data_IF_002623390106
#
_entry.id   IF_002623390106
#
_cell.length_a   1.000
_cell.length_b   1.000
_cell.length_c   1.000
_cell.angle_alpha   90.00
_cell.angle_beta   90.00
_cell.angle_gamma   90.00
#
_symmetry.space_group_name_H-M   'P 1'
#
loop_
_entity.id
_entity.type
_entity.pdbx_description
1 polymer ?
#
# COMPACT_ATOMS: atom_id res chain seq x y z
N UNK A 1 11.20 -15.14 13.65
CA UNK A 1 11.80 -14.50 12.58
C UNK A 1 12.23 -13.41 12.78
N UNK A 2 13.75 -12.64 12.55
CA UNK A 2 14.52 -11.63 12.86
C UNK A 2 13.15 -10.62 13.18
N UNK A 3 13.50 -9.79 14.26
CA UNK A 3 12.70 -8.61 14.63
C UNK A 3 13.18 -7.10 13.27
N UNK A 4 12.71 -6.91 12.68
CA UNK A 4 12.67 -5.75 11.22
C UNK A 4 12.24 -4.53 11.28
N UNK A 5 12.93 -3.71 10.88
CA UNK A 5 11.83 -2.25 10.37
C UNK A 5 10.93 -2.65 8.94
N UNK A 6 10.35 -1.59 8.50
CA UNK A 6 9.52 -2.43 6.68
C UNK A 6 10.77 -1.51 6.09
N UNK A 7 11.48 -0.52 6.12
CA UNK A 7 12.42 -0.32 6.06
C UNK A 7 13.40 -1.36 5.12
N UNK A 8 13.94 -2.11 6.83
CA UNK A 8 14.73 -3.35 6.46
C UNK A 8 14.50 -4.53 5.36
N UNK A 9 12.92 -4.25 5.85
CA UNK A 9 12.17 -5.93 5.53
C UNK A 9 12.72 -5.12 3.60
N UNK A 10 12.15 -4.49 3.48
CA UNK A 10 11.69 -3.50 1.52
C UNK A 10 13.28 -3.42 0.92
N UNK A 11 14.76 -3.53 2.03
CA UNK A 11 15.77 -3.27 1.23
C UNK A 11 16.17 -4.46 1.25
N UNK A 12 15.64 -5.42 2.47
CA UNK A 12 16.22 -7.18 2.02
C UNK A 12 15.22 -8.02 0.60
N UNK A 13 14.26 -7.13 0.15
CA UNK A 13 13.55 -8.05 -0.82
C UNK A 13 14.37 -7.44 -2.19
N UNK A 14 14.30 -6.21 -1.56
CA UNK A 14 15.50 -5.58 -2.64
C UNK A 14 17.09 -6.32 -3.49
N UNK A 15 17.15 -6.82 -2.16
CA UNK A 15 18.71 -7.37 -2.03
C UNK A 15 18.36 -8.81 -2.60
N UNK A 16 17.60 -9.35 -2.28
CA UNK A 16 16.93 -10.99 -2.83
C UNK A 16 16.76 -10.89 -4.18
N UNK A 17 16.00 -9.71 -4.57
CA UNK A 17 15.75 -9.53 -6.03
C UNK A 17 17.02 -9.25 -6.89
N UNK A 18 17.72 -8.66 -6.38
CA UNK A 18 18.82 -8.10 -7.32
C UNK A 18 20.47 -9.61 -7.16
N UNK A 19 20.02 -10.33 -6.11
CA UNK A 19 20.88 -11.28 -6.27
C UNK A 19 20.33 -12.66 -6.85
N UNK A 20 19.21 -12.60 -7.02
CA UNK A 20 18.43 -13.65 -7.39
C UNK A 20 18.51 -13.53 -8.84
N UNK A 21 18.21 -12.48 -9.51
CA UNK A 21 17.67 -12.02 -10.85
C UNK A 21 18.35 -11.40 -11.71
N UNK A 22 19.29 -11.49 -12.24
CA UNK A 22 20.41 -10.32 -13.32
C UNK A 22 19.50 -9.48 -13.67
N UNK A 23 18.38 -9.74 -14.49
CA UNK A 23 17.62 -8.62 -14.99
C UNK A 23 16.64 -7.87 -14.22
N UNK A 24 16.70 -7.55 -12.89
CA UNK A 24 16.19 -6.87 -12.19
C UNK A 24 17.28 -5.43 -11.96
N UNK A 25 16.51 -4.41 -12.23
CA UNK A 25 17.24 -3.07 -11.63
C UNK A 25 17.04 -2.17 -10.65
N UNK A 26 17.38 -1.38 -10.02
CA UNK A 26 16.67 -0.53 -8.40
C UNK A 26 16.96 0.95 -9.32
N UNK A 27 16.66 1.81 -9.38
CA UNK A 27 16.79 3.04 -10.04
C UNK A 27 15.92 4.10 -9.40
N UNK A 28 16.27 5.22 -9.19
CA UNK A 28 15.36 6.44 -8.65
C UNK A 28 16.11 7.58 -8.20
N UNK A 29 15.79 8.74 -7.58
CA UNK A 29 15.83 9.90 -7.32
C UNK A 29 17.07 9.96 -5.93
N UNK A 30 18.50 9.57 -5.21
CA UNK A 30 19.15 9.25 -4.18
C UNK A 30 19.10 7.95 -3.73
N UNK A 31 18.47 6.79 -4.97
CA UNK A 31 18.38 5.38 -4.61
C UNK A 31 19.33 4.84 -4.77
N UNK A 32 20.51 5.33 -5.38
CA UNK A 32 22.35 5.10 -5.76
C UNK A 32 23.18 4.91 -4.40
N UNK A 33 23.84 6.27 -4.28
CA UNK A 33 24.75 6.07 -3.79
C UNK A 33 24.72 6.32 -2.35
N UNK A 34 23.68 7.47 -2.22
CA UNK A 34 22.51 7.68 -0.92
C UNK A 34 21.83 6.97 -0.36
N UNK A 35 21.10 5.95 -1.20
CA UNK A 35 20.63 4.86 -0.05
C UNK A 35 19.21 4.93 -0.56
N UNK A 36 18.49 6.04 -0.74
CA UNK A 36 17.42 6.53 -0.86
C UNK A 36 17.23 7.64 0.51
N UNK A 37 16.01 8.57 0.60
CA UNK A 37 15.89 8.66 1.52
C UNK A 37 15.85 8.62 2.71
N UNK A 38 14.47 7.45 2.32
CA UNK A 38 14.34 6.34 3.44
C UNK A 38 15.18 4.87 4.26
N UNK A 39 15.80 5.24 3.30
CA UNK A 39 17.08 3.98 3.73
C UNK A 39 16.48 2.75 2.46
N UNK A 40 15.67 3.43 2.49
CA UNK A 40 15.27 1.53 1.84
C UNK A 40 16.23 1.14 0.69
N UNK A 41 17.12 1.47 -0.04
CA UNK A 41 18.05 0.95 -0.82
C UNK A 41 19.56 1.54 -0.32
N UNK A 42 19.56 1.32 1.02
CA UNK A 42 20.80 1.64 1.50
C UNK A 42 22.08 0.44 1.31
N UNK A 43 23.56 0.64 0.62
CA UNK A 43 24.12 -0.18 0.26
C UNK A 43 23.88 -0.94 -0.43
N UNK A 44 22.85 -1.25 -1.42
CA UNK A 44 22.48 -1.95 -2.82
C UNK A 44 23.59 -1.47 -3.82
N UNK A 45 23.80 -0.62 -3.92
CA UNK A 45 24.65 0.15 -4.96
C UNK A 45 26.11 -0.69 -4.95
N UNK A 46 26.69 -0.54 -2.84
CA UNK A 46 27.98 -1.23 -3.17
C UNK A 46 27.91 -2.42 -3.63
N UNK A 47 27.02 -3.39 -3.28
CA UNK A 47 26.50 -4.55 -3.15
C UNK A 47 26.93 -4.97 -4.33
N UNK A 48 26.05 -4.04 -5.04
CA UNK A 48 25.90 -5.14 -6.88
C UNK A 48 26.01 -4.13 -8.01
N UNK A 49 26.89 -2.92 -7.44
CA UNK A 49 27.67 -2.30 -8.81
C UNK A 49 26.51 -1.34 -9.35
N UNK A 50 27.19 -0.09 -9.81
CA UNK A 50 26.22 1.11 -10.29
C UNK A 50 25.19 0.50 -11.46
N UNK A 51 25.63 -0.50 -12.14
CA UNK A 51 24.57 -0.78 -13.75
C UNK A 51 23.59 -1.40 -13.01
N UNK A 52 23.41 -1.95 -11.67
CA UNK A 52 22.37 -2.42 -10.84
C UNK A 52 21.56 -1.35 -9.70
N UNK A 53 21.89 -0.51 -9.25
CA UNK A 53 21.67 0.22 -8.24
C UNK A 53 22.17 1.37 -8.75
N UNK A 54 21.40 2.70 -8.81
CA UNK A 54 21.93 4.02 -9.59
C UNK A 54 21.02 5.09 -9.26
N UNK A 55 21.47 6.19 -9.43
CA UNK A 55 20.92 7.43 -9.02
C UNK A 55 20.03 8.31 -10.24
N UNK A 56 19.01 8.67 -10.53
CA UNK A 56 18.27 9.10 -11.30
C UNK A 56 18.24 10.81 -11.38
N UNK A 57 17.92 11.33 -12.40
CA UNK A 57 17.86 12.80 -12.49
C UNK A 57 16.19 12.76 -12.01
N UNK A 58 16.09 14.50 -11.57
CA UNK A 58 14.88 14.24 -10.97
C UNK A 58 13.77 14.70 -11.94
N UNK A 59 13.10 13.71 -12.39
CA UNK A 59 12.00 13.30 -13.52
C UNK A 59 11.23 12.09 -13.56
N UNK A 60 10.19 12.40 -12.80
CA UNK A 60 9.13 10.76 -12.56
C UNK A 60 9.40 10.33 -13.87
N UNK A 61 8.82 11.23 -15.04
CA UNK A 61 8.54 11.01 -16.50
C UNK A 61 9.74 10.02 -17.16
N UNK A 62 11.09 10.68 -17.12
CA UNK A 62 11.72 9.95 -17.14
C UNK A 62 12.12 8.92 -16.39
N UNK A 63 12.13 8.48 -15.74
CA UNK A 63 12.44 7.41 -14.66
C UNK A 63 11.44 6.22 -15.11
N UNK A 64 10.44 6.59 -15.03
CA UNK A 64 9.32 5.42 -15.49
C UNK A 64 9.48 4.92 -17.18
N UNK A 65 9.63 6.25 -18.30
CA UNK A 65 9.42 6.01 -19.46
C UNK A 65 10.84 4.78 -20.28
N UNK A 66 11.96 5.20 -19.00
CA UNK A 66 12.98 4.66 -19.35
C UNK A 66 12.94 2.88 -18.71
N UNK A 67 12.48 3.01 -17.52
CA UNK A 67 11.61 1.51 -16.94
C UNK A 67 10.75 0.76 -18.22
N UNK A 68 9.96 1.47 -18.53
CA UNK A 68 9.03 0.89 -19.57
C UNK A 68 9.81 0.55 -20.83
N UNK A 69 11.14 1.35 -21.57
CA UNK A 69 11.60 0.83 -22.39
C UNK A 69 13.02 -0.37 -22.02
N UNK A 70 12.93 -0.30 -20.87
CA UNK A 70 14.01 -1.38 -20.07
C UNK A 70 13.46 -2.75 -20.10
N UNK A 71 11.87 -2.61 -19.94
CA UNK A 71 11.25 -3.70 -19.62
C UNK A 71 10.87 -4.30 -20.96
N UNK A 72 10.31 -4.02 -22.26
CA UNK A 72 10.05 -3.87 -23.09
C UNK A 72 11.57 -4.69 -23.56
N UNK A 73 12.47 -4.23 -23.57
CA UNK A 73 13.96 -4.82 -23.69
C UNK A 73 14.26 -6.13 -22.90
N UNK A 74 13.16 -6.58 -21.89
CA UNK A 74 13.34 -7.90 -21.06
C UNK A 74 13.73 -7.42 -19.55
N UNK A 75 14.35 -6.31 -19.11
CA UNK A 75 14.70 -6.39 -17.75
C UNK A 75 13.61 -6.57 -16.79
N UNK A 76 13.91 -6.24 -15.76
CA UNK A 76 13.32 -6.27 -14.40
C UNK A 76 13.08 -4.88 -13.73
N UNK A 77 12.68 -4.18 -14.35
CA UNK A 77 13.00 -2.60 -13.52
C UNK A 77 11.85 -2.39 -12.09
N UNK A 78 12.77 -1.69 -10.89
CA UNK A 78 11.75 -1.29 -9.85
C UNK A 78 12.47 -0.37 -9.59
N UNK A 79 11.25 0.67 -10.14
CA UNK A 79 11.93 2.28 -9.41
C UNK A 79 11.42 2.80 -8.50
N UNK A 80 11.39 3.59 -8.02
CA UNK A 80 11.44 4.49 -7.14
C UNK A 80 11.19 5.98 -7.18
N UNK A 81 9.90 6.41 -6.94
CA UNK A 81 9.66 7.90 -7.06
C UNK A 81 9.60 8.19 -5.26
N UNK A 82 10.56 9.23 -5.28
CA UNK A 82 10.41 9.85 -3.74
C UNK A 82 9.29 9.54 -2.78
N UNK A 83 8.08 10.67 -3.10
CA UNK A 83 6.68 10.78 -2.63
C UNK A 83 5.48 10.29 -3.62
N UNK A 84 4.78 9.39 -3.01
CA UNK A 84 3.76 9.24 -4.24
C UNK A 84 2.93 10.24 -4.80
N UNK A 85 3.10 11.83 -3.85
CA UNK A 85 2.64 12.63 -3.67
C UNK A 85 3.29 13.22 -5.32
N UNK A 86 4.68 13.01 -5.57
CA UNK A 86 5.41 13.64 -7.22
C UNK A 86 5.34 12.64 -8.03
N UNK A 87 4.26 11.41 -8.13
CA UNK A 87 4.13 10.87 -9.33
C UNK A 87 3.50 11.45 -10.68
N UNK A 88 2.71 12.39 -10.32
CA UNK A 88 2.18 13.00 -11.15
C UNK A 88 2.37 13.30 -12.64
N UNK A 89 3.89 13.75 -12.85
CA UNK A 89 4.21 13.76 -13.85
C UNK A 89 4.74 12.85 -14.85
N UNK A 90 4.89 11.48 -13.81
CA UNK A 90 5.03 10.14 -14.53
C UNK A 90 3.72 9.95 -14.75
N UNK A 91 2.49 10.48 -14.55
CA UNK A 91 1.17 9.42 -14.58
C UNK A 91 0.60 9.17 -16.01
N UNK A 92 1.29 9.90 -17.61
CA UNK A 92 1.04 9.36 -18.57
C UNK A 92 1.58 8.48 -18.84
N UNK A 93 3.01 8.06 -18.71
CA UNK A 93 3.94 7.36 -18.80
C UNK A 93 2.89 5.73 -18.15
N UNK A 94 2.78 5.83 -16.63
CA UNK A 94 1.95 4.70 -15.99
C UNK A 94 0.91 4.25 -16.84
N UNK A 95 0.09 5.20 -17.06
CA UNK A 95 -1.40 5.40 -17.96
C UNK A 95 -1.85 5.03 -19.11
N UNK A 96 -1.15 6.07 -19.70
CA UNK A 96 -0.63 5.45 -21.35
C UNK A 96 -0.54 4.14 -22.08
N UNK A 97 1.13 4.24 -21.07
CA UNK A 97 2.26 3.58 -21.70
C UNK A 97 2.52 1.74 -21.09
N UNK A 98 2.33 2.20 -19.75
CA UNK A 98 3.10 1.15 -18.50
C UNK A 98 1.60 -0.48 -18.87
N UNK A 99 0.84 0.05 -18.23
CA UNK A 99 -0.76 -0.27 -18.07
C UNK A 99 -1.07 -0.87 -19.16
N UNK A 100 -1.01 -0.06 -20.81
CA UNK A 100 -1.78 -0.96 -21.88
C UNK A 100 -0.43 -1.24 -22.68
N UNK A 101 1.14 -1.73 -22.60
CA UNK A 101 1.81 -2.22 -23.45
C UNK A 101 1.55 -3.47 -24.11
N UNK A 102 1.48 -4.28 -22.90
CA UNK A 102 0.92 -5.80 -23.02
C UNK A 102 -0.12 -6.12 -23.89
N UNK A 103 -1.48 -5.29 -23.87
CA UNK A 103 -2.86 -5.34 -24.51
C UNK A 103 -2.56 -4.66 -25.92
N UNK A 104 -2.04 -3.55 -25.90
CA UNK A 104 -1.69 -2.94 -27.53
C UNK A 104 -1.16 -3.62 -28.11
N UNK A 105 -0.21 -4.49 -27.82
CA UNK A 105 0.81 -5.20 -28.52
C UNK A 105 0.59 -6.65 -28.98
N UNK A 106 -0.75 -6.91 -28.45
CA UNK A 106 -1.39 -8.50 -28.25
C UNK A 106 -0.06 -9.72 -27.53
N UNK A 107 0.50 -9.27 -26.75
CA UNK A 107 1.56 -9.55 -26.05
C UNK A 107 3.43 -10.02 -26.24
N UNK A 108 3.13 -8.78 -27.97
CA UNK A 108 4.64 -9.08 -27.85
C UNK A 108 5.68 -8.11 -27.09
N UNK A 109 5.11 -6.77 -26.81
CA UNK A 109 5.72 -6.25 -25.60
C UNK A 109 5.27 -6.41 -24.25
N UNK A 110 5.91 -7.06 -23.14
CA UNK A 110 5.27 -6.67 -21.76
C UNK A 110 5.76 -5.68 -20.83
N UNK A 111 5.71 -5.14 -19.44
CA UNK A 111 6.29 -4.35 -18.63
C UNK A 111 6.10 -4.65 -17.57
N UNK A 112 7.39 -5.84 -16.90
CA UNK A 112 7.31 -6.55 -15.88
C UNK A 112 8.22 -5.41 -15.14
N UNK A 113 8.03 -3.80 -14.94
CA UNK A 113 8.03 -3.13 -13.95
C UNK A 113 7.13 -2.79 -12.26
N UNK A 114 8.44 -2.65 -11.48
CA UNK A 114 7.12 -2.09 -10.09
C UNK A 114 7.72 -0.85 -9.56
N UNK A 115 6.85 0.02 -9.37
CA UNK A 115 7.06 1.70 -9.44
C UNK A 115 6.51 1.42 -7.50
N UNK A 116 7.98 1.62 -6.97
CA UNK A 116 7.60 1.90 -5.36
C UNK A 116 7.28 3.43 -5.09
N UNK A 117 6.66 3.72 -3.89
CA UNK A 117 6.05 5.15 -4.02
C UNK A 117 5.81 5.29 -2.35
N UNK A 118 6.74 5.80 -1.16
CA UNK A 118 5.98 6.21 -0.18
C UNK A 118 4.94 6.87 -0.39
N UNK A 119 3.54 6.81 0.94
CA UNK A 119 2.36 7.27 0.56
C UNK A 119 2.29 7.35 2.21
N UNK A 120 0.86 8.34 2.36
CA UNK A 120 0.33 8.24 3.28
C UNK A 120 0.98 9.24 4.44
N UNK A 121 -0.14 9.52 5.25
CA UNK A 121 0.25 10.96 6.14
C UNK A 121 0.31 10.50 7.87
N UNK A 122 -0.10 11.43 8.44
CA UNK A 122 0.30 11.16 10.36
C UNK A 122 1.85 11.78 10.57
N UNK A 123 2.47 12.55 9.94
CA UNK A 123 3.46 12.76 10.02
C UNK A 123 4.04 14.43 9.89
N UNK A 124 3.12 15.26 9.82
CA UNK A 124 3.38 16.43 9.32
C UNK A 124 3.81 17.04 8.17
N UNK A 125 3.38 16.04 7.12
CA UNK A 125 3.81 16.03 5.80
C UNK A 125 3.26 17.44 4.83
N UNK A 126 2.18 17.51 5.55
CA UNK A 126 0.77 18.54 4.40
C UNK A 126 1.33 17.98 2.91
N UNK A 127 0.39 18.63 2.48
CA UNK A 127 0.09 18.77 0.78
C UNK A 127 0.50 17.67 -0.42
N UNK A 128 2.17 17.43 0.04
CA UNK A 128 2.72 17.35 -0.73
C UNK A 128 3.84 16.04 -0.32
N UNK A 129 3.13 15.75 0.74
CA UNK A 129 4.51 14.62 1.48
C UNK A 129 3.44 13.47 1.75
N UNK A 130 2.11 13.46 2.10
CA UNK A 130 1.58 13.07 2.70
C UNK A 130 0.05 12.62 2.12
N UNK A 131 -0.47 12.38 0.51
CA UNK A 131 -1.34 12.13 0.10
C UNK A 131 -1.11 10.52 -0.18
N UNK A 132 -2.54 10.15 0.02
CA UNK A 132 -3.06 8.29 -0.97
C UNK A 132 -3.70 8.91 -2.18
N UNK A 133 -2.60 8.68 -3.15
CA UNK A 133 -3.61 8.46 -4.62
C UNK A 133 -3.74 7.12 -4.98
N UNK A 134 -3.84 6.02 -4.23
CA UNK A 134 -4.61 5.18 -4.93
C UNK A 134 -5.54 5.01 -6.05
N UNK A 135 -6.38 5.59 -5.39
CA UNK A 135 -8.06 5.46 -6.49
C UNK A 135 -7.34 5.95 -7.59
N UNK A 136 -6.41 6.68 -7.93
CA UNK A 136 -5.88 7.21 -9.54
C UNK A 136 -5.28 6.01 -10.45
N UNK A 137 -4.75 4.61 -9.88
CA UNK A 137 -4.14 4.01 -10.20
C UNK A 137 -5.07 2.64 -10.40
N UNK A 138 -6.13 2.07 -8.96
CA UNK A 138 -7.19 1.33 -9.26
C UNK A 138 -7.90 1.58 -10.07
N UNK A 139 -8.00 2.89 -10.68
CA UNK A 139 -9.03 3.72 -11.77
C UNK A 139 -8.21 2.69 -13.31
N UNK A 140 -7.10 2.06 -13.38
CA UNK A 140 -6.21 1.94 -14.55
C UNK A 140 -6.21 0.14 -14.78
N UNK A 141 -7.19 0.31 -15.79
CA UNK A 141 -7.01 -1.19 -16.42
C UNK A 141 -5.56 -1.34 -16.44
N UNK A 142 -4.74 -2.66 -16.34
CA UNK A 142 -3.96 -3.17 -16.73
C UNK A 142 -2.90 -3.18 -15.66
N UNK A 143 -2.82 -2.20 -14.52
CA UNK A 143 -2.20 -1.99 -13.82
C UNK A 143 -2.81 -3.27 -12.30
N UNK A 144 -2.01 -3.09 -11.70
CA UNK A 144 -1.96 -4.17 -10.10
C UNK A 144 -1.36 -3.05 -9.19
N UNK A 145 -2.09 -3.16 -8.07
CA UNK A 145 -1.58 -1.99 -6.83
C UNK A 145 -1.70 -2.05 -5.81
N UNK A 146 -0.46 -2.64 -4.28
CA UNK A 146 -0.22 -3.28 -3.63
C UNK A 146 0.27 -2.49 -2.60
N UNK A 147 -0.18 -2.44 -1.41
CA UNK A 147 0.09 -1.14 -0.02
C UNK A 147 0.49 -2.59 1.24
N UNK A 148 1.14 -2.83 1.60
CA UNK A 148 1.58 -3.53 2.63
C UNK A 148 1.27 -2.70 4.04
N UNK A 149 0.98 -3.28 5.44
CA UNK A 149 0.86 -2.72 6.27
C UNK A 149 1.65 -3.62 7.41
N UNK A 150 3.07 -4.45 7.23
CA UNK A 150 3.99 -4.41 8.13
C UNK A 150 4.99 -5.23 7.57
N UNK A 151 5.74 -5.54 8.20
CA UNK A 151 7.54 -6.16 7.80
C UNK A 151 7.46 -7.32 6.91
N UNK A 152 6.47 -7.97 7.48
CA UNK A 152 6.36 -9.45 6.15
C UNK A 152 6.06 -9.31 5.36
N UNK A 153 4.68 -8.64 5.02
CA UNK A 153 4.00 -8.59 3.86
C UNK A 153 4.50 -7.39 2.85
N UNK A 154 5.13 -6.75 3.42
CA UNK A 154 6.21 -5.78 2.90
C UNK A 154 7.16 -6.20 1.57
N UNK A 155 8.10 -7.22 2.41
CA UNK A 155 9.56 -8.31 1.70
C UNK A 155 7.98 -9.02 0.68
N UNK A 156 7.36 -9.86 1.14
CA UNK A 156 6.72 -11.28 0.30
C UNK A 156 5.90 -10.23 -0.69
N UNK A 157 5.39 -9.12 -0.45
CA UNK A 157 4.43 -8.80 -1.59
C UNK A 157 5.16 -8.06 -2.17
N UNK A 158 6.37 -7.11 -1.80
CA UNK A 158 7.48 -6.20 -2.79
C UNK A 158 8.27 -7.70 -3.41
N UNK A 159 8.11 -8.99 -3.14
CA UNK A 159 8.92 -9.82 -3.79
C UNK A 159 8.17 -10.09 -5.05
N UNK A 160 6.84 -10.82 -4.50
CA UNK A 160 5.61 -11.42 -5.54
C UNK A 160 5.53 -9.99 -6.70
N UNK A 161 5.62 -8.93 -6.15
CA UNK A 161 5.50 -7.37 -7.35
C UNK A 161 6.51 -7.79 -8.38
N UNK A 162 7.86 -8.08 -7.99
CA UNK A 162 8.85 -8.48 -8.70
C UNK A 162 8.78 -9.24 -9.80
N UNK A 163 8.67 -10.41 -9.09
CA UNK A 163 8.10 -11.82 -9.92
C UNK A 163 6.73 -11.68 -10.89
N UNK A 164 5.91 -11.00 -10.88
CA UNK A 164 4.76 -10.46 -11.89
C UNK A 164 4.84 -9.87 -13.18
N UNK A 165 4.74 -10.70 -13.90
CA UNK A 165 4.61 -9.95 -15.30
C UNK A 165 4.04 -8.84 -15.42
N UNK A 166 3.30 -8.45 -14.84
CA UNK A 166 2.41 -7.05 -15.02
C UNK A 166 2.77 -5.41 -14.34
N UNK A 167 2.44 -4.66 -14.84
CA UNK A 167 3.23 -3.36 -14.10
C UNK A 167 2.64 -3.25 -12.60
N UNK A 168 2.98 -3.06 -11.27
CA UNK A 168 2.78 -3.08 -10.34
C UNK A 168 2.78 -1.68 -9.72
N UNK A 169 1.76 -0.73 -8.98
CA UNK A 169 2.03 -0.26 -7.81
C UNK A 169 2.31 -0.05 -6.96
N UNK A 170 3.42 0.00 -6.11
CA UNK A 170 3.88 -0.72 -4.52
C UNK A 170 3.86 0.69 -3.85
N UNK A 171 2.81 0.71 -2.87
CA UNK A 171 3.17 1.91 -2.05
C UNK A 171 3.10 1.45 -0.71
N UNK A 172 3.71 2.15 -0.46
CA UNK A 172 4.77 2.16 1.06
C UNK A 172 4.25 2.70 1.91
N UNK A 173 3.58 2.90 3.23
CA UNK A 173 3.02 3.80 3.81
C UNK A 173 4.02 4.04 4.83
N UNK A 174 5.03 5.61 4.51
CA UNK A 174 5.86 6.02 5.51
C UNK A 174 5.50 6.18 6.79
N UNK A 175 4.39 6.14 7.13
CA UNK A 175 4.25 6.26 8.69
C UNK A 175 4.29 4.70 9.56
N UNK A 176 4.66 4.31 8.48
CA UNK A 176 4.86 2.91 8.89
C UNK A 176 6.16 2.33 8.59
N UNK A 177 7.03 2.68 8.56
CA UNK A 177 8.63 2.49 7.84
C UNK A 177 9.15 1.97 9.29
N UNK A 178 9.08 2.62 10.63
CA UNK A 178 9.64 2.92 11.41
C UNK A 178 9.09 1.75 12.50
N UNK A 179 7.87 1.80 12.67
CA UNK A 179 7.07 0.71 13.81
C UNK A 179 5.45 1.25 13.38
N UNK A 180 4.26 0.06 14.13
CA UNK A 180 3.37 0.14 13.54
C UNK A 180 2.70 1.65 14.40
N UNK A 181 1.51 2.25 13.91
CA UNK A 181 1.10 3.29 14.09
C UNK A 181 -0.39 3.07 13.98
N UNK A 182 -1.02 3.87 15.65
CA UNK A 182 -2.27 3.18 15.55
C UNK A 182 -3.37 4.81 15.48
N UNK A 183 -2.51 5.54 15.69
CA UNK A 183 -3.60 7.12 15.51
C UNK A 183 -3.02 8.05 16.59
N UNK A 184 -2.70 7.48 17.64
CA UNK A 184 -2.63 7.93 18.88
C UNK A 184 -0.93 8.88 19.14
N UNK A 185 -1.06 9.87 18.50
CA UNK A 185 0.11 10.90 18.73
C UNK A 185 0.57 11.34 19.74
N UNK A 186 -0.17 11.24 20.84
CA UNK A 186 -0.17 11.60 22.45
C UNK A 186 0.97 10.48 22.63
N UNK A 187 1.36 9.21 22.13
CA UNK A 187 1.83 8.67 22.64
C UNK A 187 3.03 8.36 22.43
N UNK A 188 4.24 7.94 22.60
CA UNK A 188 5.19 7.33 21.80
C UNK A 188 5.13 6.42 21.31
N UNK A 189 5.30 6.60 19.56
CA UNK A 189 4.96 5.32 19.00
C UNK A 189 6.19 3.93 19.62
N UNK A 190 6.14 3.02 19.22
CA UNK A 190 6.62 1.91 19.25
C UNK A 190 7.89 1.35 18.31
N UNK A 191 9.04 1.47 18.33
CA UNK A 191 9.56 0.64 16.82
C UNK A 191 8.86 -0.89 16.75
N UNK A 192 8.89 -1.16 15.15
CA UNK A 192 8.47 -2.98 14.64
C UNK A 192 9.55 -3.43 15.72
N UNK A 193 10.34 -3.54 16.23
CA UNK A 193 11.18 -4.22 16.84
C UNK A 193 10.77 -5.17 18.33
N UNK A 194 9.55 -4.39 18.30
CA UNK A 194 9.04 -4.89 19.92
C UNK A 194 7.53 -5.29 19.72
N UNK A 195 7.21 -5.26 18.22
CA UNK A 195 5.83 -5.44 18.57
C UNK A 195 5.74 -7.19 17.29
N UNK A 196 4.68 -7.75 17.54
CA UNK A 196 4.36 -9.21 17.34
C UNK A 196 4.19 -8.69 15.97
N UNK A 197 4.08 -8.27 14.96
CA UNK A 197 3.99 -7.86 13.30
C UNK A 197 5.03 -7.51 12.93
N UNK A 198 6.78 -7.41 13.73
CA UNK A 198 7.46 -6.90 13.27
C UNK A 198 9.04 -7.64 12.97
N UNK A 199 7.83 -9.16 12.43
CA UNK A 199 9.39 -9.73 12.62
C UNK A 199 9.34 -10.36 10.63
N UNK A 200 10.27 -10.85 10.18
CA UNK A 200 10.00 -11.04 8.90
C UNK A 200 11.12 -12.37 8.58
N UNK A 201 11.15 -13.25 7.73
CA UNK A 201 11.86 -14.04 7.57
C UNK A 201 13.04 -13.91 6.85
N UNK A 202 14.14 -14.22 7.04
CA UNK A 202 14.85 -14.28 6.23
C UNK A 202 15.43 -14.99 4.55
N UNK A 203 16.20 -14.52 3.54
CA UNK A 203 16.02 -15.39 2.50
C UNK A 203 14.58 -15.14 2.01
N UNK A 204 14.54 -15.87 0.58
CA UNK A 204 13.22 -15.17 -0.59
C UNK A 204 12.03 -16.51 0.30
N UNK A 205 10.71 -15.31 0.13
CA UNK A 205 9.12 -15.90 0.33
C UNK A 205 8.10 -15.07 -0.46
N UNK A 206 7.43 -15.35 -0.50
CA UNK A 206 6.63 -14.74 -0.92
C UNK A 206 4.91 -14.62 -0.70
N UNK A 207 4.40 -13.30 -0.41
CA UNK A 207 3.34 -13.33 -0.23
C UNK A 207 2.24 -13.04 -1.07
N UNK A 208 1.58 -14.10 -1.51
CA UNK A 208 0.34 -13.55 -3.23
C UNK A 208 -0.10 -12.64 -3.22
N UNK A 209 -0.17 -11.72 -4.63
CA UNK A 209 -0.80 -11.03 -4.29
C UNK A 209 -2.11 -10.75 -4.59
N UNK A 210 -3.16 -10.25 -4.46
CA UNK A 210 -4.64 -10.08 -4.49
C UNK A 210 -5.45 -11.38 -3.78
N UNK A 211 -4.76 -11.73 -2.53
CA UNK A 211 -4.92 -12.34 -1.09
C UNK A 211 -5.23 -11.07 -0.17
N UNK A 212 -6.30 -11.48 0.74
CA UNK A 212 -6.52 -10.35 2.02
C UNK A 212 -6.06 -10.93 3.01
N UNK A 213 -5.47 -10.46 4.22
CA UNK A 213 -5.32 -11.13 5.61
C UNK A 213 -6.38 -10.54 6.58
N UNK A 214 -6.86 -11.40 7.24
CA UNK A 214 -7.37 -11.20 8.69
C UNK A 214 -7.11 -11.13 9.81
N UNK A 215 -6.86 -9.80 10.14
CA UNK A 215 -5.52 -9.69 11.18
C UNK A 215 -6.33 -9.60 12.65
N UNK A 216 -7.80 -9.46 12.72
CA UNK A 216 -8.49 -9.21 13.85
C UNK A 216 -9.52 -10.24 13.17
N UNK A 217 -10.35 -11.51 13.91
CA UNK A 217 -11.71 -12.09 13.92
C UNK A 217 -12.44 -11.42 14.48
N UNK A 218 -13.74 -11.43 14.46
CA UNK A 218 -14.97 -10.98 14.88
C UNK A 218 -16.22 -11.68 13.90
N UNK A 219 -17.24 -11.01 14.47
CA UNK A 219 -18.52 -11.87 14.42
C UNK A 219 -19.83 -10.26 14.07
N UNK A 220 -19.70 -9.41 14.54
CA UNK A 220 -20.29 -7.94 14.63
C UNK A 220 -20.27 -7.13 13.30
N UNK A 221 -19.27 -6.84 12.66
CA UNK A 221 -19.01 -6.18 11.66
C UNK A 221 -17.87 -6.54 11.05
N UNK A 222 -17.46 -6.45 9.65
CA UNK A 222 -16.50 -6.51 8.86
C UNK A 222 -15.99 -4.95 8.84
N UNK A 223 -14.38 -4.61 9.09
CA UNK A 223 -13.36 -3.31 8.98
C UNK A 223 -12.81 -3.95 7.65
N UNK A 224 -12.75 -2.98 6.39
CA UNK A 224 -11.95 -3.10 5.12
C UNK A 224 -11.01 -2.03 5.61
N UNK A 225 -9.34 -2.49 5.67
CA UNK A 225 -8.46 -1.16 5.55
C UNK A 225 -7.62 -1.72 4.82
N UNK A 226 -6.75 -0.68 4.68
CA UNK A 226 -5.45 -1.38 4.00
C UNK A 226 -4.05 0.03 4.71
N UNK A 227 -2.93 -0.63 4.51
CA UNK A 227 -1.90 0.61 4.89
C UNK A 227 -1.47 0.96 6.58
N UNK A 228 -1.33 2.20 6.80
CA UNK A 228 -1.55 2.79 8.47
C UNK A 228 -3.11 2.25 9.27
N UNK A 229 -4.02 2.26 8.04
CA UNK A 229 -5.23 2.41 9.04
C UNK A 229 -5.77 0.79 9.29
N UNK A 230 -5.14 -0.40 8.91
CA UNK A 230 -5.21 -1.33 9.58
C UNK A 230 -4.82 -1.28 11.47
N UNK A 231 -3.98 0.02 11.53
CA UNK A 231 -3.35 -0.45 12.97
C UNK A 231 -4.40 0.71 13.46
N UNK A 232 -4.69 1.44 12.97
CA UNK A 232 -5.72 2.26 13.26
C UNK A 232 -6.98 1.22 13.47
N UNK A 233 -7.65 0.65 13.01
CA UNK A 233 -8.75 0.44 13.15
C UNK A 233 -8.79 -1.07 14.18
N UNK A 234 -7.48 -1.44 14.15
CA UNK A 234 -6.83 -2.53 15.48
C UNK A 234 -7.36 -1.86 17.05
N UNK A 235 -6.62 -0.97 16.77
CA UNK A 235 -6.91 0.16 18.18
C UNK A 235 -8.17 0.60 18.69
N UNK A 236 -8.78 0.93 17.48
CA UNK A 236 -9.88 1.21 17.52
C UNK A 236 -11.47 0.21 17.83
N UNK A 237 -11.30 -0.73 17.37
CA UNK A 237 -12.05 -1.79 17.95
C UNK A 237 -11.16 -3.00 19.63
N UNK A 238 -10.29 -2.49 19.47
CA UNK A 238 -9.71 -3.36 20.89
C UNK A 238 -10.41 -2.55 21.87
N UNK A 239 -10.19 -1.13 21.78
CA UNK A 239 -10.42 0.16 23.13
C UNK A 239 -11.68 0.28 22.94
N UNK A 240 -12.42 -0.29 22.23
CA UNK A 240 -14.01 -0.18 22.51
C UNK A 240 -14.91 -1.30 22.40
N UNK A 241 -14.18 -2.29 22.54
CA UNK A 241 -14.18 -3.92 22.73
C UNK A 241 -15.47 -4.55 21.70
N UNK A 242 -15.46 -3.63 20.58
CA UNK A 242 -16.58 -3.92 19.04
C UNK A 242 -15.92 -5.34 18.99
N UNK A 243 -16.78 -6.29 18.58
CA UNK A 243 -16.53 -7.66 18.14
C UNK A 243 -16.30 -7.72 16.40
N UNK A 244 -15.23 -7.03 15.93
CA UNK A 244 -15.25 -6.15 14.47
C UNK A 244 -14.33 -7.66 13.92
N UNK A 245 -14.23 -8.05 12.83
CA UNK A 245 -13.17 -8.67 11.97
C UNK A 245 -12.59 -7.44 10.91
N UNK A 246 -10.81 -7.55 11.24
CA UNK A 246 -10.45 -6.18 10.71
C UNK A 246 -9.85 -7.05 9.34
N UNK A 247 -9.66 -6.99 8.53
CA UNK A 247 -9.45 -7.31 7.21
C UNK A 247 -8.16 -5.71 6.65
N UNK A 248 -7.21 -6.82 6.35
CA UNK A 248 -6.12 -5.62 5.80
C UNK A 248 -6.14 -6.04 4.42
N UNK A 249 -6.25 -5.46 3.16
CA UNK A 249 -6.07 -5.73 1.96
C UNK A 249 -5.42 -6.40 1.17
N UNK A 250 -4.16 -5.62 1.53
CA UNK A 250 -2.98 -6.05 0.71
C UNK A 250 -2.47 -5.68 -0.18
N UNK A 251 -3.51 -6.15 -1.46
CA UNK A 251 -3.78 -6.22 -2.94
C UNK A 251 -5.36 -4.73 -2.80
N UNK A 252 -4.97 -3.68 -3.50
CA UNK A 252 -6.08 -3.18 -3.91
C UNK A 252 -6.73 -3.67 -5.35
N UNK A 253 -5.59 -4.10 -6.05
CA UNK A 253 -5.75 -4.14 -7.55
C UNK A 253 -5.01 -5.39 -8.05
N UNK A 254 -5.73 -6.22 -8.42
CA UNK A 254 -7.21 -7.09 -8.13
C UNK A 254 -7.18 -7.93 -6.79
N UNK A 255 -8.64 -7.10 -6.37
CA UNK A 255 -8.28 -7.03 -4.44
C UNK A 255 -8.80 -8.75 -4.39
N UNK A 256 -8.82 -9.24 -2.78
CA UNK A 256 -9.34 -10.87 -2.49
C UNK A 256 -11.05 -10.33 -2.26
N UNK A 257 -11.79 -10.51 -3.44
CA UNK A 257 -13.55 -10.50 -3.48
C UNK A 257 -13.76 -11.33 -2.78
N UNK A 258 -13.47 -12.37 -2.49
CA UNK A 258 -13.89 -13.50 -2.06
C UNK A 258 -14.16 -13.38 -0.46
N UNK A 259 -12.55 -13.25 0.36
CA UNK A 259 -11.94 -12.76 1.82
C UNK A 259 -13.45 -11.65 2.23
N UNK A 260 -13.45 -11.06 1.51
CA UNK A 260 -14.37 -9.37 1.87
C UNK A 260 -16.01 -9.91 2.15
N UNK A 261 -16.51 -10.87 1.03
CA UNK A 261 -17.96 -11.19 1.04
C UNK A 261 -18.15 -12.18 1.48
N UNK A 262 -17.28 -13.15 1.95
CA UNK A 262 -17.44 -13.82 2.97
C UNK A 262 -17.16 -13.46 4.26
N UNK A 263 -16.73 -12.69 4.43
CA UNK A 263 -16.52 -11.68 5.97
C UNK A 263 -18.07 -11.33 6.18
N UNK A 264 -18.42 -10.27 4.91
CA UNK A 264 -19.41 -9.48 5.10
C UNK A 264 -20.59 -10.47 5.19
N UNK A 265 -20.69 -11.50 4.38
CA UNK A 265 -21.82 -12.44 4.49
C UNK A 265 -22.16 -12.78 6.31
N UNK A 266 -21.25 -12.81 6.63
CA UNK A 266 -21.17 -13.48 7.88
C UNK A 266 -21.54 -12.32 9.12
N UNK A 267 -20.96 -11.47 8.88
CA UNK A 267 -20.71 -10.16 9.98
C UNK A 267 -22.51 -9.18 9.36
N UNK A 268 -23.18 -8.91 8.14
CA UNK A 268 -23.95 -8.61 7.90
C UNK A 268 -24.01 -6.73 7.76
N UNK A 269 -22.44 -6.01 7.86
CA UNK A 269 -22.16 -5.31 8.47
C UNK A 269 -20.81 -4.83 8.19
N UNK A 270 -20.55 -3.67 6.92
CA UNK A 270 -19.33 -3.20 6.92
C UNK A 270 -19.01 -1.86 6.77
N UNK A 271 -17.67 -1.50 7.36
CA UNK A 271 -17.04 -0.25 7.57
C UNK A 271 -16.07 0.02 6.71
N UNK A 272 -15.55 1.07 6.03
CA UNK A 272 -14.47 1.04 4.93
C UNK A 272 -13.45 2.03 5.46
N UNK A 273 -12.25 1.51 5.79
CA UNK A 273 -11.38 2.86 6.08
C UNK A 273 -10.09 3.34 5.62
N UNK A 274 -10.01 4.20 5.36
CA UNK A 274 -8.77 4.58 4.11
C UNK A 274 -8.09 6.13 4.86
N UNK A 275 -6.77 6.43 4.60
CA UNK A 275 -5.97 7.56 4.17
C UNK A 275 -6.77 8.68 3.23
N UNK A 276 -7.22 8.27 2.20
CA UNK A 276 -7.44 9.18 1.16
C UNK A 276 -8.38 9.96 1.37
N UNK A 277 -8.89 10.65 0.65
CA UNK A 277 -9.94 11.59 0.48
C UNK A 277 -11.18 10.70 0.10
N UNK A 278 -12.22 10.92 0.60
CA UNK A 278 -13.90 10.36 0.37
C UNK A 278 -14.12 10.66 -0.68
N UNK A 279 -14.27 11.48 -1.26
CA UNK A 279 -15.22 11.66 -2.85
C UNK A 279 -14.18 11.05 -3.81
N UNK A 280 -14.92 9.87 -4.70
CA UNK A 280 -13.83 9.08 -5.99
C UNK A 280 -12.60 8.54 -5.58
N UNK A 281 -12.80 8.31 -3.69
CA UNK A 281 -11.78 7.76 -2.99
C UNK A 281 -11.89 6.24 -3.52
N UNK A 282 -10.75 4.90 -2.87
CA UNK A 282 -10.66 3.49 -3.52
C UNK A 282 -12.15 3.14 -2.20
N UNK A 283 -12.31 3.77 -1.50
CA UNK A 283 -13.49 3.32 -0.71
C UNK A 283 -14.99 3.44 -1.03
N UNK A 284 -15.01 3.98 -2.48
CA UNK A 284 -16.24 4.34 -3.16
C UNK A 284 -16.23 2.73 -4.17
N UNK A 285 -15.50 2.30 -4.29
CA UNK A 285 -15.17 0.99 -5.24
C UNK A 285 -15.57 -0.06 -3.92
N UNK A 286 -14.95 -0.34 -3.22
CA UNK A 286 -15.25 -1.27 -1.86
C UNK A 286 -16.71 -1.35 -1.10
N UNK A 287 -17.38 -0.04 -1.16
CA UNK A 287 -18.76 -0.06 -0.81
C UNK A 287 -19.54 -0.03 -2.02
N UNK A 288 -19.36 -0.36 -3.00
CA UNK A 288 -20.07 -0.69 -4.35
C UNK A 288 -20.25 -2.57 -4.40
N UNK A 289 -18.78 -2.63 -4.60
CA UNK A 289 -18.43 -4.49 -4.54
C UNK A 289 -19.17 -4.90 -3.56
N UNK A 290 -19.11 -4.27 -1.77
CA UNK A 290 -20.15 -5.12 -0.97
C UNK A 290 -21.21 -4.72 -1.23
N UNK A 291 -22.08 -3.84 -1.82
CA UNK A 291 -23.15 -3.48 -1.88
C UNK A 291 -24.06 -4.64 -3.56
N UNK A 292 -22.97 -4.82 -4.38
CA UNK A 292 -23.45 -5.62 -5.53
C UNK A 292 -23.83 -7.20 -4.49
N UNK A 293 -22.62 -7.53 -3.99
CA UNK A 293 -22.24 -8.79 -3.76
C UNK A 293 -22.82 -9.48 -2.13
N UNK A 294 -23.20 -8.54 -1.54
CA UNK A 294 -23.41 -8.91 -0.41
C UNK A 294 -25.48 -8.25 -0.14
N UNK A 295 -25.84 -7.42 -0.87
CA UNK A 295 -27.09 -6.89 -0.85
C UNK A 295 -28.11 -7.01 0.62
N UNK A 296 -28.86 -8.56 -0.10
CA UNK A 296 -29.47 -9.45 1.04
C UNK A 296 -28.70 -9.73 2.35
N UNK A 297 -27.78 -9.64 2.72
CA UNK A 297 -26.83 -9.61 3.92
C UNK A 297 -26.89 -8.45 4.71
N UNK A 298 -27.12 -7.20 4.19
CA UNK A 298 -26.30 -6.20 4.70
C UNK A 298 -27.34 -5.84 5.72
N UNK A 299 -27.68 -5.60 7.09
CA UNK A 299 -28.13 -5.02 8.38
C UNK A 299 -28.02 -3.56 8.18
N UNK A 300 -27.25 -2.83 8.04
CA UNK A 300 -26.93 -1.66 7.49
C UNK A 300 -26.19 -1.28 6.17
N UNK A 301 -26.13 0.40 6.00
CA UNK A 301 -25.77 1.04 5.32
C UNK A 301 -23.79 0.24 5.45
N UNK A 302 -23.23 0.46 4.32
CA UNK A 302 -22.02 0.56 4.56
C UNK A 302 -21.57 1.73 4.75
N UNK A 303 -20.58 2.16 5.76
CA UNK A 303 -20.23 3.10 6.21
C UNK A 303 -18.65 3.02 5.64
N UNK A 304 -18.30 4.49 5.57
CA UNK A 304 -16.63 4.92 5.07
C UNK A 304 -16.07 5.57 5.67
N UNK A 305 -15.05 5.40 6.65
CA UNK A 305 -14.05 6.43 7.26
C UNK A 305 -13.19 6.69 6.52
N UNK A 306 -12.51 7.86 6.00
CA UNK A 306 -11.72 8.42 5.18
C UNK A 306 -10.95 9.95 5.28
N UNK A 307 -10.12 10.29 5.14
CA UNK A 307 -9.19 11.78 4.79
C UNK A 307 -10.59 12.43 4.29
N UNK A 308 -10.74 13.99 4.93
CA UNK A 308 -11.54 14.84 4.39
C UNK A 308 -11.46 15.41 3.27
N UNK A 309 -12.39 16.26 2.37
CA UNK A 309 -12.31 16.33 0.70
C UNK A 309 -11.68 17.84 0.86
N UNK A 310 -10.52 17.66 1.50
CA UNK A 310 -9.86 18.96 1.34
C UNK A 310 -7.94 18.46 0.95
N UNK A 311 -7.25 19.25 0.29
CA UNK A 311 -5.95 18.81 0.75
C UNK A 311 -5.18 18.58 2.09
N UNK A 312 -4.48 17.87 2.19
CA UNK A 312 -3.59 17.41 3.28
C UNK A 312 -3.08 18.64 4.14
N UNK A 313 -3.39 18.76 5.48
CA UNK A 313 -2.63 20.05 6.28
C UNK A 313 -2.25 19.82 7.02
N UNK A 314 -1.07 20.52 7.39
CA UNK A 314 0.01 20.96 8.17
C UNK A 314 -0.64 20.59 9.64
N UNK A 315 -1.33 22.33 10.28
CA UNK A 315 -1.62 22.27 11.13
C UNK A 315 -2.43 21.57 11.65
N UNK A 316 -3.72 21.18 11.58
CA UNK A 316 -4.71 20.14 11.55
C UNK A 316 -4.57 18.84 11.19
N UNK A 317 -3.62 18.14 11.37
CA UNK A 317 -2.92 16.62 11.08
C UNK A 317 -4.04 15.68 11.84
N UNK A 318 -4.24 15.65 12.81
CA UNK A 318 -5.26 15.10 13.56
C UNK A 318 -6.33 15.04 13.47
N UNK A 319 -6.77 16.70 13.03
CA UNK A 319 -8.40 16.41 12.99
C UNK A 319 -8.82 15.82 11.12
N UNK A 320 -7.55 16.14 10.36
CA UNK A 320 -7.57 15.24 8.76
C UNK A 320 -7.44 13.61 9.16
N UNK A 321 -6.53 13.43 9.76
CA UNK A 321 -6.26 11.77 9.53
C UNK A 321 -6.76 11.07 10.41
N UNK A 322 -7.71 9.52 10.05
CA UNK A 322 -8.52 9.39 10.54
C UNK A 322 -8.12 8.36 11.58
N UNK A 323 -8.24 9.11 12.86
CA UNK A 323 -7.57 8.57 13.96
C UNK A 323 -8.80 7.43 14.89
N UNK A 324 -8.76 6.77 15.99
CA UNK A 324 -9.09 5.94 16.52
C UNK A 324 -10.82 6.04 16.75
N UNK A 325 -10.90 7.46 17.48
CA UNK A 325 -11.99 8.21 17.81
C UNK A 325 -13.11 8.14 16.36
N UNK A 326 -12.92 8.40 15.78
CA UNK A 326 -13.84 8.67 14.18
C UNK A 326 -13.72 7.26 13.87
N UNK A 327 -13.29 6.39 14.04
CA UNK A 327 -13.16 4.94 13.05
C UNK A 327 -14.04 4.18 14.00
N UNK A 328 -13.81 4.33 15.47
CA UNK A 328 -14.69 3.79 16.39
C UNK A 328 -15.73 4.21 16.39
N UNK A 329 -16.63 5.59 16.26
CA UNK A 329 -17.66 6.00 16.16
C UNK A 329 -18.51 5.72 14.97
N UNK A 330 -18.07 5.27 13.56
CA UNK A 330 -18.32 4.34 12.19
C UNK A 330 -18.84 3.28 13.07
N UNK A 331 -18.33 2.49 13.70
CA UNK A 331 -18.05 1.22 14.13
C UNK A 331 -19.62 1.01 14.92
N UNK A 332 -19.78 2.26 16.14
CA UNK A 332 -20.95 2.29 16.93
C UNK A 332 -21.96 2.57 16.13
N UNK A 333 -22.07 3.75 14.75
CA UNK A 333 -23.13 3.64 13.88
C UNK A 333 -23.76 2.77 13.34
N UNK A 334 -22.90 1.58 13.35
CA UNK A 334 -23.36 0.60 12.51
C UNK A 334 -23.65 -0.58 12.71
N UNK A 335 -23.65 -0.57 14.06
CA UNK A 335 -24.66 -1.65 15.21
C UNK A 335 -25.65 -0.88 15.65
N UNK A 336 -25.76 0.14 15.81
CA UNK A 336 -27.21 1.07 16.44
C UNK A 336 -28.36 0.24 15.41
N UNK A 337 -29.19 -0.35 16.69
CA UNK A 337 -30.87 -0.70 15.59
C UNK A 337 -31.18 0.22 15.18
N UNK A 338 -31.76 0.72 13.69
CA UNK A 338 -32.72 1.35 13.37
C UNK A 338 -33.48 0.64 13.39
#
# INVERSE_FOLDING_TARGET
MPATTMIDAIRDALDVALTDDPTVTVFGQDVGYFGGVFRCTAGLQKKHGIDRCFDTPISELGIVGVAIGMAAYGRKPVVEIQFADYMYPAYDQIVSEAARLRYRTAGEFTCPIVIRMPTGGGIFGAQTHSQSPEALFTHVTGLKVVMPSNPIDAKGLLLSAIDDPDPVIFLEPKRLYNGPFDGHHDRPVSPWRTHPMGEAPLGRYLVPLGQAAIRRKGAALTVLAYGTMVHVALAAVEETAIDAEVIDLRTLLPLDLETIVASVRKTGRCVVVHEATLTSGFGAELAALVQAECFWHLHAPVERVAGWDTPYPHTNEWDYFPGPARVAAACRRVLEVQ
#
